data_IF_801729353679
#
_entry.id   IF_801729353679
#
_cell.length_a   1.000
_cell.length_b   1.000
_cell.length_c   1.000
_cell.angle_alpha   90.00
_cell.angle_beta   90.00
_cell.angle_gamma   90.00
#
_symmetry.space_group_name_H-M   'P 1'
#
loop_
_entity.id
_entity.type
_entity.pdbx_description
1 polymer ?
#
# COMPACT_ATOMS: atom_id res chain seq x y z
N UNK A 1 22.17 1.77 -3.36
CA UNK A 1 22.25 1.59 -1.77
C UNK A 1 20.82 1.51 -1.51
N UNK A 2 20.24 3.20 -1.69
CA UNK A 2 18.69 3.34 -1.13
C UNK A 2 18.30 2.70 -2.32
N UNK A 3 18.30 3.01 -3.33
CA UNK A 3 17.21 2.37 -4.15
C UNK A 3 17.03 0.80 -4.60
N UNK A 4 18.03 0.65 -3.83
CA UNK A 4 17.63 -1.32 -3.47
C UNK A 4 16.95 -1.70 -2.68
N UNK A 5 16.65 -0.83 -1.71
CA UNK A 5 15.36 -0.88 -0.29
C UNK A 5 14.15 -1.32 -1.68
N UNK A 6 14.06 0.19 -2.08
CA UNK A 6 12.80 0.46 -2.89
C UNK A 6 12.61 -0.97 -4.29
N UNK A 7 13.69 -1.08 -4.63
CA UNK A 7 13.56 -1.95 -6.01
C UNK A 7 12.87 -3.16 -5.08
N UNK A 8 13.58 -4.19 -4.23
CA UNK A 8 13.23 -5.13 -3.23
C UNK A 8 11.51 -5.07 -3.09
N UNK A 9 11.29 -4.15 -2.26
CA UNK A 9 9.86 -3.50 -1.80
C UNK A 9 8.77 -3.94 -3.48
N UNK A 10 9.64 -3.06 -3.98
CA UNK A 10 8.66 -2.69 -5.55
C UNK A 10 8.82 -4.49 -6.33
N UNK A 11 9.78 -5.36 -5.86
CA UNK A 11 9.72 -6.41 -6.27
C UNK A 11 8.57 -7.53 -5.64
N UNK A 12 8.67 -7.66 -3.74
CA UNK A 12 7.81 -8.21 -3.47
C UNK A 12 6.50 -7.85 -3.74
N UNK A 13 6.20 -6.83 -3.74
CA UNK A 13 4.82 -6.11 -3.96
C UNK A 13 4.12 -6.24 -5.52
N UNK A 14 5.07 -6.00 -6.47
CA UNK A 14 4.78 -6.93 -7.73
C UNK A 14 4.56 -8.34 -8.10
N UNK A 15 5.18 -8.98 -7.75
CA UNK A 15 4.86 -10.51 -7.51
C UNK A 15 3.52 -10.90 -6.55
N UNK A 16 3.77 -10.18 -5.32
CA UNK A 16 2.35 -10.47 -4.57
C UNK A 16 1.35 -10.49 -5.18
N UNK A 17 1.03 -8.85 -6.15
CA UNK A 17 0.01 -8.59 -6.54
C UNK A 17 -0.53 -9.50 -7.93
N UNK A 18 0.70 -9.97 -8.85
CA UNK A 18 0.44 -10.46 -10.21
C UNK A 18 0.33 -12.43 -10.19
N UNK A 19 1.02 -12.58 -8.61
CA UNK A 19 0.85 -13.83 -8.71
C UNK A 19 0.07 -14.38 -7.57
N UNK A 20 -0.39 -13.76 -6.72
CA UNK A 20 -1.59 -13.94 -5.50
C UNK A 20 -2.37 -13.36 -5.96
N UNK A 21 -2.75 -11.94 -5.91
CA UNK A 21 -4.07 -11.16 -6.17
C UNK A 21 -4.87 -11.34 -7.14
N UNK A 22 -4.03 -11.38 -8.34
CA UNK A 22 -4.30 -11.07 -9.83
C UNK A 22 -4.81 -12.49 -10.88
N UNK A 23 -3.99 -13.84 -10.10
CA UNK A 23 -3.85 -14.77 -10.88
C UNK A 23 -4.68 -15.59 -11.52
N UNK A 24 -5.89 -15.02 -10.98
CA UNK A 24 -7.69 -15.69 -11.90
C UNK A 24 -8.30 -14.27 -11.99
N UNK A 25 -8.13 -13.62 -12.00
CA UNK A 25 -8.71 -11.96 -11.84
C UNK A 25 -9.36 -11.33 -13.67
N UNK A 26 -10.31 -11.48 -13.99
CA UNK A 26 -10.74 -10.94 -14.96
C UNK A 26 -11.52 -9.52 -15.26
N UNK A 27 -11.45 -8.86 -16.69
CA UNK A 27 -11.56 -7.97 -16.31
C UNK A 27 -12.45 -7.75 -17.90
N UNK A 28 -13.28 -7.56 -17.99
CA UNK A 28 -14.44 -7.82 -19.61
C UNK A 28 -13.68 -9.59 -20.13
N UNK A 29 -14.33 -10.27 -19.24
CA UNK A 29 -13.74 -11.59 -19.45
C UNK A 29 -11.89 -12.38 -19.66
N UNK A 30 -11.17 -11.08 -19.63
CA UNK A 30 -9.75 -11.25 -19.99
C UNK A 30 -9.10 -11.18 -18.66
N UNK A 31 -8.29 -12.23 -18.45
CA UNK A 31 -6.96 -12.25 -17.94
C UNK A 31 -5.95 -10.71 -18.05
N UNK A 32 -5.86 -10.28 -16.58
CA UNK A 32 -5.22 -9.14 -16.64
C UNK A 32 -4.01 -9.26 -15.80
N UNK A 33 -2.84 -8.19 -15.47
CA UNK A 33 -1.58 -8.77 -14.54
C UNK A 33 -1.39 -6.89 -14.93
N UNK A 34 -0.51 -6.65 -13.49
CA UNK A 34 0.54 -5.41 -14.02
C UNK A 34 1.44 -5.36 -15.12
N UNK A 35 1.97 -4.70 -16.02
CA UNK A 35 2.63 -4.99 -16.70
C UNK A 35 4.09 -4.44 -16.26
N UNK A 36 5.04 -5.30 -16.66
CA UNK A 36 6.26 -4.60 -16.34
C UNK A 36 7.44 -5.14 -17.14
N UNK A 37 9.02 -4.19 -17.65
CA UNK A 37 10.21 -5.14 -17.75
C UNK A 37 10.96 -5.18 -16.94
N UNK A 38 11.47 -6.12 -16.45
CA UNK A 38 11.85 -6.76 -14.97
C UNK A 38 13.15 -7.17 -15.81
N UNK A 39 14.13 -6.91 -17.18
CA UNK A 39 15.31 -6.76 -17.89
C UNK A 39 15.74 -5.50 -17.50
N UNK A 40 14.66 -4.60 -17.50
CA UNK A 40 15.06 -2.74 -17.70
C UNK A 40 14.68 -2.95 -16.19
N UNK A 41 14.29 -3.23 -15.64
CA UNK A 41 14.06 -2.14 -14.03
C UNK A 41 15.50 -3.03 -13.24
N UNK A 42 15.91 -4.31 -13.83
CA UNK A 42 16.94 -4.85 -12.90
C UNK A 42 18.21 -4.60 -13.53
N UNK A 43 18.04 -3.38 -14.20
CA UNK A 43 19.26 -2.46 -14.78
C UNK A 43 19.20 -1.41 -14.78
N UNK A 44 18.65 -0.73 -14.02
CA UNK A 44 18.48 0.64 -13.56
C UNK A 44 19.46 1.01 -12.22
N UNK A 45 20.31 2.02 -12.51
CA UNK A 45 21.36 2.50 -11.99
C UNK A 45 20.91 3.69 -11.70
N UNK A 46 19.90 4.62 -11.98
CA UNK A 46 20.19 5.92 -11.72
C UNK A 46 18.62 6.55 -11.41
N UNK A 47 18.42 7.50 -10.48
CA UNK A 47 17.16 7.55 -8.94
C UNK A 47 16.16 8.14 -9.98
N UNK A 48 15.96 9.02 -11.28
CA UNK A 48 15.21 9.22 -12.30
C UNK A 48 14.53 8.05 -12.27
N UNK A 49 15.60 7.50 -13.13
CA UNK A 49 14.46 5.94 -14.05
C UNK A 49 13.55 5.25 -13.64
N UNK A 50 14.01 4.93 -12.22
CA UNK A 50 13.58 4.21 -11.17
C UNK A 50 11.87 5.37 -10.59
N UNK A 51 12.02 6.52 -10.62
CA UNK A 51 10.68 7.39 -10.58
C UNK A 51 9.96 7.07 -11.57
N UNK A 52 10.63 6.92 -12.81
CA UNK A 52 9.34 7.07 -14.14
C UNK A 52 8.87 5.40 -13.90
N UNK A 53 9.61 4.68 -13.99
CA UNK A 53 9.15 2.81 -13.65
C UNK A 53 8.06 2.92 -12.77
N UNK A 54 8.42 3.41 -11.45
CA UNK A 54 6.78 3.67 -10.43
C UNK A 54 5.77 4.51 -11.23
N UNK A 55 5.79 5.69 -11.79
CA UNK A 55 4.73 6.30 -12.54
C UNK A 55 4.29 5.59 -13.67
N UNK A 56 4.68 4.88 -14.25
CA UNK A 56 4.14 4.05 -15.40
C UNK A 56 3.47 2.88 -14.93
N UNK A 57 3.70 2.17 -13.74
CA UNK A 57 3.02 1.48 -13.19
C UNK A 57 1.71 1.80 -12.89
N UNK A 58 1.68 3.11 -11.87
CA UNK A 58 0.79 3.86 -11.36
C UNK A 58 -0.15 4.16 -12.36
N UNK A 59 0.23 4.64 -13.54
CA UNK A 59 -0.59 4.85 -14.46
C UNK A 59 -1.43 3.47 -15.41
N UNK A 60 -0.65 2.43 -15.75
CA UNK A 60 -1.02 0.86 -16.18
C UNK A 60 -2.38 0.60 -14.73
N UNK A 61 -1.87 0.81 -13.73
CA UNK A 61 -3.14 0.55 -12.77
C UNK A 61 -4.22 1.31 -12.86
N UNK A 62 -3.83 2.62 -12.64
CA UNK A 62 -5.50 3.55 -12.82
C UNK A 62 -6.29 2.99 -14.73
N UNK A 63 -5.22 2.41 -15.21
CA UNK A 63 -6.03 2.59 -16.69
C UNK A 63 -6.58 0.88 -16.12
N UNK A 64 -6.04 -0.09 -15.62
CA UNK A 64 -6.88 -1.22 -15.62
C UNK A 64 -8.27 -0.81 -14.40
N UNK A 65 -8.03 0.04 -13.84
CA UNK A 65 -9.25 0.61 -12.56
C UNK A 65 -10.09 1.52 -13.71
N UNK A 66 -9.82 1.87 -14.47
CA UNK A 66 -10.74 2.83 -15.25
C UNK A 66 -11.34 1.50 -15.83
N UNK A 67 -10.67 0.64 -16.67
CA UNK A 67 -11.14 -0.46 -17.53
C UNK A 67 -12.30 -1.38 -16.49
N UNK A 68 -12.22 -1.44 -15.39
CA UNK A 68 -12.92 -2.34 -14.21
C UNK A 68 -14.35 -1.45 -14.02
N UNK A 69 -13.88 -0.45 -14.03
CA UNK A 69 -15.32 0.61 -13.86
C UNK A 69 -15.90 1.18 -14.88
N UNK A 70 -15.68 0.93 -16.59
CA UNK A 70 -16.72 0.49 -17.61
C UNK A 70 -17.37 -0.42 -17.73
N UNK A 71 -17.06 -1.30 -16.77
CA UNK A 71 -18.04 -2.17 -16.74
C UNK A 71 -19.04 -2.16 -16.14
N UNK A 72 -19.12 -1.37 -15.30
CA UNK A 72 -20.48 -0.71 -14.88
C UNK A 72 -21.92 -0.10 -15.93
N UNK A 73 -21.32 0.07 -16.78
CA UNK A 73 -22.16 0.40 -18.30
C UNK A 73 -23.19 -0.67 -18.43
N UNK A 74 -22.28 -1.82 -18.47
CA UNK A 74 -23.36 -3.58 -18.68
C UNK A 74 -24.02 -3.54 -17.95
N UNK A 75 -25.74 -3.89 -18.17
CA UNK A 75 -26.78 -4.41 -16.63
C UNK A 75 -26.25 -5.60 -16.22
N UNK A 76 -25.38 -6.57 -17.34
CA UNK A 76 -24.90 -7.77 -17.15
C UNK A 76 -24.07 -8.26 -16.39
N UNK A 77 -23.24 -7.56 -15.99
CA UNK A 77 -21.76 -7.57 -15.48
C UNK A 77 -21.76 -7.60 -13.81
N UNK A 78 -20.75 -8.62 -13.54
CA UNK A 78 -20.08 -9.17 -12.10
C UNK A 78 -19.90 -8.47 -11.01
N UNK A 79 -21.31 -7.91 -10.59
CA UNK A 79 -20.80 -6.72 -9.23
C UNK A 79 -19.63 -7.35 -8.43
N UNK A 80 -19.53 -8.99 -7.82
CA UNK A 80 -18.34 -9.75 -7.21
C UNK A 80 -16.91 -9.41 -8.15
N UNK A 81 -16.88 -9.29 -9.13
CA UNK A 81 -15.82 -9.25 -9.73
C UNK A 81 -15.48 -7.72 -9.76
N UNK A 82 -16.44 -7.06 -9.79
CA UNK A 82 -16.23 -6.03 -9.94
C UNK A 82 -15.28 -5.38 -8.74
N UNK A 83 -15.97 -5.78 -7.41
CA UNK A 83 -15.75 -5.37 -6.34
C UNK A 83 -14.30 -6.12 -5.81
N UNK A 84 -13.92 -7.29 -6.13
CA UNK A 84 -12.92 -7.67 -5.89
C UNK A 84 -11.33 -7.02 -6.44
N UNK A 85 -12.02 -6.79 -7.64
CA UNK A 85 -10.98 -5.89 -8.89
C UNK A 85 -10.75 -4.72 -8.50
N UNK A 86 -11.46 -4.00 -7.49
CA UNK A 86 -11.54 -2.34 -7.29
C UNK A 86 -10.95 -2.25 -6.02
N UNK A 87 -11.05 -3.37 -5.09
CA UNK A 87 -10.51 -3.86 -3.85
C UNK A 87 -8.65 -3.88 -4.44
N UNK A 88 -8.43 -5.16 -5.36
CA UNK A 88 -6.89 -5.40 -5.10
C UNK A 88 -6.23 -4.44 -6.11
N UNK A 89 -7.03 -3.69 -7.08
CA UNK A 89 -6.50 -2.88 -7.55
C UNK A 89 -6.34 -1.18 -6.87
N UNK A 90 -6.98 -0.67 -6.28
CA UNK A 90 -6.82 -0.16 -5.28
C UNK A 90 -5.73 0.26 -3.97
N UNK A 91 -5.59 -1.46 -3.57
CA UNK A 91 -4.60 -1.56 -3.09
C UNK A 91 -3.20 -1.73 -3.68
N UNK A 92 -3.33 -2.15 -4.67
CA UNK A 92 -1.71 -1.97 -5.81
C UNK A 92 -1.94 -0.64 -6.27
N UNK A 93 -2.46 0.12 -6.24
CA UNK A 93 -1.81 1.68 -6.70
C UNK A 93 -1.24 2.78 -5.83
N UNK A 94 -1.95 2.14 -4.53
CA UNK A 94 -1.93 2.86 -2.64
C UNK A 94 -0.52 2.15 -2.27
N UNK A 95 -0.30 0.72 -2.88
CA UNK A 95 1.40 0.37 -2.45
C UNK A 95 2.38 0.87 -3.38
N UNK A 96 2.42 1.63 -4.63
CA UNK A 96 3.30 1.71 -5.63
C UNK A 96 3.11 3.73 -5.51
N UNK A 97 2.24 3.93 -4.56
CA UNK A 97 2.14 5.51 -4.61
C UNK A 97 3.06 5.60 -3.26
N UNK A 98 2.48 4.75 -2.57
CA UNK A 98 3.67 4.86 -1.21
C UNK A 98 4.88 4.60 -1.27
N UNK A 99 5.57 3.80 -2.87
CA UNK A 99 7.13 3.41 -2.69
C UNK A 99 7.60 5.08 -3.30
N UNK A 100 6.51 5.48 -3.48
CA UNK A 100 7.29 6.73 -5.23
C UNK A 100 7.24 8.00 -3.58
N UNK A 101 6.31 7.96 -2.88
CA UNK A 101 6.17 8.71 -1.80
C UNK A 101 7.37 8.96 -0.95
N UNK A 102 7.52 7.31 -0.77
CA UNK A 102 8.72 6.93 0.49
C UNK A 102 10.01 7.37 0.06
N UNK A 103 10.30 7.17 -1.77
CA UNK A 103 10.99 7.14 -2.29
C UNK A 103 11.27 8.53 -2.55
N UNK A 104 10.11 9.66 -3.03
CA UNK A 104 10.81 11.02 -2.76
C UNK A 104 11.17 11.59 -1.77
N UNK A 105 10.59 11.57 -0.53
CA UNK A 105 10.94 11.92 0.40
C UNK A 105 12.05 11.34 1.45
N UNK A 106 12.50 10.31 0.97
CA UNK A 106 14.02 10.00 1.57
C UNK A 106 15.00 10.53 0.16
N UNK A 107 14.70 10.85 -0.52
CA UNK A 107 15.61 11.34 -1.52
C UNK A 107 15.58 12.94 -0.97
N UNK A 108 14.94 13.56 -0.57
CA UNK A 108 15.25 14.93 -0.32
C UNK A 108 15.69 14.91 1.08
N UNK A 109 15.42 14.09 1.93
CA UNK A 109 16.03 14.09 2.96
C UNK A 109 17.41 13.23 3.08
N UNK A 110 18.29 13.26 1.74
CA UNK A 110 19.21 12.52 1.53
C UNK A 110 20.63 14.21 1.50
N UNK A 111 21.22 14.08 2.27
CA UNK A 111 22.64 15.12 2.53
C UNK A 111 23.78 14.74 1.79
N UNK A 112 24.46 15.38 1.23
CA UNK A 112 26.08 14.91 1.07
C UNK A 112 27.12 15.38 2.22
N UNK A 113 27.32 14.42 2.86
CA UNK A 113 28.39 14.67 3.70
C UNK A 113 30.09 14.39 3.41
N UNK A 114 31.02 15.07 2.81
CA UNK A 114 32.57 14.84 2.41
C UNK A 114 32.28 13.69 1.12
N UNK A 115 31.17 13.58 0.32
CA UNK A 115 31.12 12.62 -0.53
C UNK A 115 30.32 11.16 -0.12
N UNK A 116 29.81 11.34 0.92
CA UNK A 116 28.79 10.29 1.36
C UNK A 116 27.49 10.81 1.32
N UNK A 117 26.70 10.34 1.12
CA UNK A 117 25.26 10.54 1.00
C UNK A 117 24.35 10.06 2.54
N UNK A 118 23.80 10.60 3.27
CA UNK A 118 23.30 10.34 4.40
C UNK A 118 22.38 10.92 4.31
N UNK A 119 21.55 9.64 5.26
CA UNK A 119 19.99 10.16 5.33
C UNK A 119 19.48 10.52 6.64
N UNK A 120 19.46 11.66 6.71
CA UNK A 120 19.04 12.38 8.10
C UNK A 120 16.97 11.79 8.65
N UNK A 121 17.27 10.98 8.98
CA UNK A 121 16.22 9.91 9.81
C UNK A 121 16.44 9.42 10.18
N UNK A 122 15.98 9.67 11.84
CA UNK A 122 15.81 8.96 12.52
C UNK A 122 14.79 8.16 13.28
N UNK A 123 14.63 7.63 14.10
CA UNK A 123 13.40 6.53 14.62
C UNK A 123 12.14 7.80 15.07
N UNK A 124 11.98 8.61 15.61
CA UNK A 124 10.75 9.77 15.66
C UNK A 124 10.24 10.20 14.61
N UNK A 125 11.40 10.16 13.24
CA UNK A 125 10.78 10.60 12.27
C UNK A 125 9.56 8.92 11.59
N UNK A 126 10.28 8.14 11.75
CA UNK A 126 9.70 6.66 11.04
C UNK A 126 8.52 6.73 11.81
N UNK A 127 8.37 7.01 13.17
CA UNK A 127 7.12 6.46 14.09
C UNK A 127 6.14 7.34 13.76
N UNK A 128 6.21 8.58 13.76
CA UNK A 128 5.60 10.01 13.32
C UNK A 128 4.73 9.58 12.11
N UNK A 129 5.42 9.19 10.95
CA UNK A 129 4.78 8.96 9.50
C UNK A 129 4.35 7.76 9.48
N UNK A 130 4.43 6.46 10.41
CA UNK A 130 3.40 5.44 10.57
C UNK A 130 2.26 5.88 10.75
N UNK A 131 2.46 6.47 12.37
CA UNK A 131 0.75 7.20 12.92
C UNK A 131 -0.18 7.87 12.48
N UNK A 132 0.80 8.91 11.73
CA UNK A 132 0.18 9.77 10.45
C UNK A 132 -0.89 8.80 9.91
N UNK A 133 0.20 8.55 9.07
CA UNK A 133 -0.80 7.06 8.24
C UNK A 133 -1.84 6.17 9.13
N UNK A 134 -1.52 5.86 10.08
CA UNK A 134 -2.62 5.40 10.97
C UNK A 134 -3.90 6.09 11.16
N UNK A 135 -3.42 7.74 11.96
CA UNK A 135 -4.32 8.59 12.18
C UNK A 135 -5.81 8.96 10.93
N UNK A 136 -4.86 9.03 9.65
CA UNK A 136 -5.67 8.93 8.47
C UNK A 136 -6.53 7.88 8.02
N UNK A 137 -6.17 6.59 8.12
CA UNK A 137 -6.47 5.44 7.83
C UNK A 137 -8.13 5.51 9.46
N UNK A 138 -7.85 5.80 10.12
CA UNK A 138 -8.78 6.19 11.39
C UNK A 138 -9.90 6.86 10.95
N UNK A 139 -9.39 7.64 10.58
CA UNK A 139 -10.42 8.85 10.07
C UNK A 139 -11.31 8.68 9.04
N UNK A 140 -10.63 7.69 7.91
CA UNK A 140 -11.38 7.49 6.80
C UNK A 140 -12.88 5.96 7.52
N UNK A 141 -12.53 5.32 7.95
CA UNK A 141 -12.95 4.24 8.89
C UNK A 141 -13.75 5.21 9.49
N UNK A 142 -13.91 6.17 10.35
CA UNK A 142 -15.00 6.82 11.00
C UNK A 142 -15.87 7.25 9.81
N UNK A 143 -15.30 7.81 9.15
CA UNK A 143 -16.82 7.96 8.15
C UNK A 143 -17.58 7.21 7.03
N UNK A 144 -17.21 6.03 7.67
CA UNK A 144 -17.65 4.47 6.61
C UNK A 144 -19.46 4.77 7.47
N UNK A 145 -19.92 4.47 6.39
CA UNK A 145 -21.52 3.80 6.95
C UNK A 145 -21.61 2.96 8.02
N UNK A 146 -22.05 2.81 8.96
CA UNK A 146 -22.23 2.04 10.56
C UNK A 146 -22.27 0.92 9.66
N UNK A 147 -23.47 0.26 8.68
CA UNK A 147 -23.49 -0.94 7.87
C UNK A 147 -22.07 -1.42 7.54
N UNK A 148 -21.10 -0.86 6.58
CA UNK A 148 -19.62 -1.37 6.48
C UNK A 148 -18.77 -1.62 7.44
N UNK A 149 -18.85 -1.27 8.65
CA UNK A 149 -18.11 -1.43 10.15
C UNK A 149 -18.26 -2.10 10.64
N UNK A 150 -18.92 -3.21 10.11
CA UNK A 150 -19.26 -4.25 11.17
C UNK A 150 -18.38 -5.91 10.71
N UNK A 151 -17.68 -5.65 9.43
CA UNK A 151 -16.86 -6.90 9.56
C UNK A 151 -15.76 -6.57 10.91
N UNK A 152 -15.65 -7.91 11.54
CA UNK A 152 -14.67 -8.05 12.59
C UNK A 152 -13.30 -8.44 12.35
N UNK A 153 -12.82 -8.76 11.28
CA UNK A 153 -11.03 -8.51 10.91
C UNK A 153 -10.87 -7.36 10.50
N UNK A 154 -11.74 -6.03 9.57
CA UNK A 154 -11.73 -4.95 9.64
C UNK A 154 -11.30 -4.01 10.94
N UNK A 155 -12.73 -4.89 11.89
CA UNK A 155 -12.37 -4.24 13.73
C UNK A 155 -11.09 -4.00 14.06
N UNK A 156 -10.21 -5.44 13.85
CA UNK A 156 -9.43 -6.14 14.64
C UNK A 156 -8.20 -4.81 14.32
N UNK A 157 -8.27 -4.91 12.79
CA UNK A 157 -6.96 -4.02 12.01
C UNK A 157 -7.50 -2.28 13.08
N UNK A 158 -8.17 -2.16 12.64
CA UNK A 158 -8.41 -0.61 13.40
C UNK A 158 -8.50 -0.38 14.58
N UNK A 159 -8.54 -1.71 16.02
CA UNK A 159 -8.29 -1.54 16.99
C UNK A 159 -6.56 -1.49 17.29
N UNK A 160 -5.64 -2.16 16.18
CA UNK A 160 -4.38 -3.05 15.98
C UNK A 160 -3.72 -0.88 15.66
N UNK A 161 -4.46 0.01 14.85
CA UNK A 161 -3.84 1.26 14.52
C UNK A 161 -4.19 2.05 15.39
N UNK A 162 -5.09 2.14 16.36
CA UNK A 162 -5.81 3.09 17.72
C UNK A 162 -4.36 2.95 18.44
N UNK A 163 -3.86 1.56 19.01
CA UNK A 163 -2.60 1.05 19.28
C UNK A 163 -1.40 1.69 18.82
N UNK A 164 -1.20 1.86 17.50
CA UNK A 164 -0.19 2.48 16.99
C UNK A 164 -0.06 3.38 17.06
N UNK A 165 -1.05 4.77 16.83
CA UNK A 165 -1.14 5.94 16.94
C UNK A 165 -0.79 6.68 18.38
N UNK A 166 -0.76 5.68 18.88
CA UNK A 166 -0.65 6.13 20.50
C UNK A 166 1.28 5.36 21.14
N UNK A 167 1.73 4.74 20.00
CA UNK A 167 3.33 4.28 20.61
C UNK A 167 4.56 5.18 19.86
N UNK A 168 5.09 5.03 21.03
CA UNK A 168 6.36 5.84 20.47
C UNK A 168 7.44 5.00 20.52
N UNK A 169 7.54 3.95 20.52
CA UNK A 169 8.41 2.32 20.46
C UNK A 169 8.31 2.13 19.26
N UNK A 170 9.62 2.07 18.33
CA UNK A 170 9.84 1.69 17.10
C UNK A 170 9.72 0.18 16.74
N UNK A 171 10.03 -0.28 17.76
CA UNK A 171 10.03 -2.47 17.76
C UNK A 171 8.56 -2.56 17.69
N UNK A 172 7.90 -1.81 18.69
CA UNK A 172 6.17 -1.95 19.00
C UNK A 172 5.78 -1.54 17.80
N UNK A 173 5.56 -0.22 17.28
CA UNK A 173 5.02 -0.20 15.50
C UNK A 173 5.40 -1.03 14.71
N UNK A 174 6.49 -1.65 14.36
CA UNK A 174 7.35 -2.73 13.64
C UNK A 174 6.75 -4.24 14.08
N UNK A 175 6.07 -4.45 15.69
CA UNK A 175 5.24 -5.92 15.61
C UNK A 175 4.30 -5.57 15.44
N UNK A 176 3.36 -4.05 15.51
CA UNK A 176 2.25 -4.39 15.03
C UNK A 176 1.53 -3.80 13.85
N UNK A 177 2.79 -3.39 13.12
CA UNK A 177 2.56 -3.49 11.51
C UNK A 177 2.48 -4.90 11.05
N UNK A 178 3.14 -5.97 11.62
CA UNK A 178 3.29 -7.54 11.04
C UNK A 178 1.79 -7.93 11.63
N UNK A 179 1.32 -7.47 12.88
CA UNK A 179 0.27 -7.89 12.89
C UNK A 179 -0.68 -7.45 12.08
N UNK A 180 -0.94 -6.34 11.37
CA UNK A 180 -1.70 -5.67 10.50
C UNK A 180 -1.62 -6.27 9.22
N UNK A 181 -0.07 -7.20 9.08
CA UNK A 181 -0.08 -7.73 7.75
C UNK A 181 -0.92 -8.94 7.69
N UNK A 182 -0.51 -10.12 8.62
CA UNK A 182 -1.22 -11.22 8.52
C UNK A 182 -2.44 -10.74 8.85
N UNK A 183 -3.38 -9.69 9.42
CA UNK A 183 -4.61 -9.71 9.68
C UNK A 183 -5.24 -9.37 8.10
N UNK A 184 -4.53 -8.71 7.22
CA UNK A 184 -4.93 -8.03 6.18
C UNK A 184 -4.45 -8.86 5.06
N UNK A 185 -3.93 -10.14 5.44
CA UNK A 185 -3.42 -11.05 4.39
C UNK A 185 -5.25 -11.98 4.14
N UNK A 186 -5.52 -12.44 5.68
CA UNK A 186 -6.71 -12.85 5.77
C UNK A 186 -8.25 -11.95 5.14
N UNK A 187 -8.18 -10.88 5.01
CA UNK A 187 -8.86 -9.83 4.04
C UNK A 187 -9.01 -10.18 2.85
N UNK A 188 -8.04 -10.11 2.45
CA UNK A 188 -7.93 -10.57 0.88
C UNK A 188 -7.86 -12.03 0.37
N UNK A 189 -7.69 -12.68 1.27
CA UNK A 189 -7.88 -14.11 0.76
C UNK A 189 -9.18 -14.45 1.07
N UNK A 190 -9.78 -13.67 1.90
CA UNK A 190 -11.28 -14.04 1.86
C UNK A 190 -12.38 -13.79 1.28
N UNK A 191 -13.37 -14.14 0.81
CA UNK A 191 -14.87 -13.34 -0.07
C UNK A 191 -14.95 -12.55 0.69
N UNK A 192 -14.64 -12.13 2.41
CA UNK A 192 -15.68 -12.08 3.07
C UNK A 192 -15.76 -10.52 3.42
N UNK A 193 -14.28 -9.43 3.15
CA UNK A 193 -14.51 -8.12 3.02
C UNK A 193 -15.25 -7.46 2.62
N UNK A 194 -16.49 -8.18 1.80
CA UNK A 194 -17.47 -7.05 1.22
C UNK A 194 -18.55 -8.34 1.52
N UNK A 195 -19.23 -7.73 2.32
CA UNK A 195 -20.68 -8.46 2.95
C UNK A 195 -21.55 -8.04 1.55
N UNK A 196 -22.07 -8.67 0.87
CA UNK A 196 -22.32 -8.83 -0.88
C UNK A 196 -24.20 -8.54 0.30
N UNK A 197 -24.68 -8.93 1.52
CA UNK A 197 -25.74 -9.36 1.71
C UNK A 197 -26.03 -7.88 1.87
N UNK A 198 -24.92 -7.18 2.50
CA UNK A 198 -25.40 -5.55 3.23
C UNK A 198 -25.42 -4.65 1.95
N UNK A 199 -24.54 -4.83 0.85
CA UNK A 199 -25.05 -4.55 -0.70
C UNK A 199 -26.26 -4.01 -1.00
N UNK A 200 -27.53 -4.17 -0.21
CA UNK A 200 -28.68 -4.60 -0.82
C UNK A 200 -29.29 -3.36 -1.12
N UNK A 201 -28.91 -2.29 -1.87
CA UNK A 201 -29.80 -1.19 -2.63
C UNK A 201 -29.09 -0.84 -3.64
N UNK A 202 -29.79 -0.79 -4.96
CA UNK A 202 -29.12 -1.14 -6.59
C UNK A 202 -27.99 0.20 -7.07
N UNK A 203 -27.70 1.17 -6.04
CA UNK A 203 -26.74 2.01 -6.48
C UNK A 203 -25.90 2.58 -5.40
N UNK A 204 -25.94 2.35 -3.87
CA UNK A 204 -25.33 2.86 -3.16
C UNK A 204 -24.01 1.77 -3.13
N UNK A 205 -24.20 0.38 -3.32
CA UNK A 205 -23.20 -0.59 -3.14
C UNK A 205 -21.40 -0.07 -3.90
N UNK A 206 -21.96 0.59 -5.21
CA UNK A 206 -20.63 0.48 -5.69
C UNK A 206 -20.04 1.50 -5.11
N UNK A 207 -20.67 3.07 -4.62
CA UNK A 207 -19.83 3.73 -3.44
C UNK A 207 -19.54 3.15 -2.29
N UNK A 208 -20.21 2.37 -1.79
CA UNK A 208 -19.85 1.22 -0.45
C UNK A 208 -18.18 0.52 -0.79
N UNK A 209 -18.30 -0.06 -2.25
CA UNK A 209 -17.08 -0.94 -2.24
C UNK A 209 -15.76 0.02 -2.61
N UNK A 210 -16.21 1.55 -3.22
CA UNK A 210 -15.19 2.33 -3.38
C UNK A 210 -14.35 2.83 -2.29
N UNK A 211 -15.35 3.21 -0.80
CA UNK A 211 -15.09 3.83 0.12
C UNK A 211 -14.11 2.42 1.26
N UNK A 212 -14.61 1.21 0.94
CA UNK A 212 -14.16 0.21 1.36
C UNK A 212 -12.30 -0.08 0.87
N UNK A 213 -12.38 0.28 -0.47
CA UNK A 213 -11.18 -0.31 -0.92
C UNK A 213 -10.52 0.52 -1.02
N UNK A 214 -10.73 2.30 -0.73
CA UNK A 214 -10.00 3.16 0.15
C UNK A 214 -9.59 3.11 1.27
N UNK A 215 -10.07 2.72 2.31
CA UNK A 215 -9.50 2.27 3.87
C UNK A 215 -8.82 0.85 3.50
N UNK A 216 -8.89 -0.14 2.80
CA UNK A 216 -8.18 -1.12 2.87
C UNK A 216 -7.00 -0.82 2.35
N UNK A 217 -6.66 -0.01 0.99
CA UNK A 217 -5.52 0.36 0.30
C UNK A 217 -4.84 1.58 1.09
N UNK A 218 -5.45 1.86 1.84
CA UNK A 218 -4.75 2.78 3.03
C UNK A 218 -3.95 2.11 4.23
N UNK A 219 -4.38 0.89 4.38
CA UNK A 219 -3.70 -0.05 5.35
C UNK A 219 -2.31 -0.53 4.58
N UNK A 220 -2.86 -0.88 3.47
CA UNK A 220 -1.61 -1.06 2.43
C UNK A 220 -0.62 -0.30 2.77
N UNK A 221 -0.39 1.12 2.33
CA UNK A 221 0.56 2.61 2.45
C UNK A 221 0.68 2.44 3.76
N UNK A 222 -0.14 2.08 4.72
CA UNK A 222 1.05 2.00 6.21
C UNK A 222 1.96 1.32 6.20
N UNK A 223 1.45 -0.37 5.99
CA UNK A 223 2.63 -1.58 5.46
C UNK A 223 3.69 -1.16 4.88
N UNK A 224 3.92 -0.66 3.66
CA UNK A 224 4.64 -0.37 2.88
C UNK A 224 5.70 0.85 3.23
N UNK A 225 5.14 2.12 3.87
CA UNK A 225 6.01 2.76 4.74
C UNK A 225 6.56 2.14 5.63
N UNK A 226 5.86 1.69 6.77
CA UNK A 226 6.53 0.87 7.52
C UNK A 226 7.91 -0.19 7.63
N UNK A 227 7.43 -0.89 6.35
CA UNK A 227 8.76 -2.27 5.67
C UNK A 227 9.82 -1.00 5.15
N UNK A 228 9.61 0.31 4.38
CA UNK A 228 10.57 1.00 4.14
C UNK A 228 11.25 1.56 4.91
N UNK A 229 10.71 2.46 5.90
CA UNK A 229 11.66 3.05 6.72
C UNK A 229 12.39 2.25 7.88
N UNK A 230 11.65 0.66 8.26
CA UNK A 230 11.99 -0.23 8.67
C UNK A 230 13.51 -0.63 7.83
N UNK A 231 14.11 -0.99 7.02
CA UNK A 231 14.46 -1.27 5.72
C UNK A 231 15.93 -0.10 5.66
N UNK A 232 15.55 1.19 5.71
CA UNK A 232 16.60 2.29 5.69
C UNK A 232 17.08 2.24 7.01
N UNK A 233 16.39 2.35 8.67
CA UNK A 233 16.79 1.96 9.65
C UNK A 233 17.79 1.20 9.58
N UNK A 234 17.51 -0.15 9.65
CA UNK A 234 18.50 -1.09 10.21
C UNK A 234 20.03 -0.67 8.96
N UNK A 235 19.80 -0.43 8.10
CA UNK A 235 20.89 -0.20 7.45
C UNK A 235 22.08 0.84 8.18
N UNK A 236 21.61 1.26 8.84
CA UNK A 236 22.40 2.56 9.75
C UNK A 236 22.81 4.20 8.95
N UNK A 237 22.10 3.87 7.72
CA UNK A 237 22.26 5.30 7.18
C UNK A 237 22.27 6.93 7.48
N UNK A 238 21.62 6.60 8.67
CA UNK A 238 21.86 7.93 9.52
C UNK A 238 23.32 7.96 10.39
N UNK A 239 23.80 7.04 10.64
CA UNK A 239 25.41 7.14 11.43
C UNK A 239 26.51 7.53 10.84
N UNK A 240 26.57 8.57 10.06
CA UNK A 240 27.83 9.19 9.70
C UNK A 240 28.56 9.36 10.99
N UNK A 241 29.15 8.27 11.90
CA UNK A 241 30.32 9.17 13.28
C UNK A 241 29.50 10.33 14.20
N UNK A 242 29.47 9.35 15.16
CA UNK A 242 29.77 9.85 16.41
C UNK A 242 31.24 9.80 16.52
N UNK A 243 31.93 10.33 15.98
CA UNK A 243 33.57 10.21 15.89
C UNK A 243 33.94 11.04 17.27
N UNK A 244 34.16 10.05 18.37
CA UNK A 244 34.80 10.13 19.61
C UNK A 244 34.86 11.76 20.00
N UNK A 245 34.52 11.74 20.74
CA UNK A 245 34.92 13.11 21.78
C UNK A 245 36.15 12.84 22.40
#
# INVERSE_FOLDING_TARGET
MTIDIFKKAFEEIINYYNNDCLKNQKINNKNFKIKFDYNHFNSLNKDEDFEKVLKDIISDINNLRQENQSQLIDDKFDVRIFAKNELILSSANVAFESILECYKNLSYLTSDHNGNKVLEIDDNFAIKKVSSLASNILSRYEHLPTRLKKNSELSIIIDILKVLTNTNDLDRVLNLSREVLVKYNEILHLDQFVDYNVLVEEYGWVHDVVKLSRVSAGVVGLLVNADIYSGVLSKNYYKAQKSVA
#
